data_IF_898930710345
#
_entry.id   IF_898930710345
#
_cell.length_a   1.000
_cell.length_b   1.000
_cell.length_c   1.000
_cell.angle_alpha   90.00
_cell.angle_beta   90.00
_cell.angle_gamma   90.00
#
_symmetry.space_group_name_H-M   'P 1'
#
loop_
_entity.id
_entity.type
_entity.pdbx_description
1 polymer ?
#
# COMPACT_ATOMS: atom_id res chain seq x y z
N UNK A 1 -5.20 -9.52 0.51
CA UNK A 1 -6.21 -9.83 0.36
C UNK A 1 -6.75 -8.09 -0.38
N UNK A 2 -6.40 -6.84 0.27
CA UNK A 2 -7.16 -5.45 0.02
C UNK A 2 -6.62 -5.24 -1.40
N UNK A 3 -5.28 -5.01 -1.57
CA UNK A 3 -4.36 -5.06 -2.96
C UNK A 3 -5.26 -5.36 -4.23
N UNK A 4 -5.39 -7.08 -4.26
CA UNK A 4 -6.11 -7.35 -5.24
C UNK A 4 -7.88 -6.92 -5.06
N UNK A 5 -8.38 -7.00 -3.95
CA UNK A 5 -9.74 -6.40 -4.43
C UNK A 5 -10.09 -4.78 -4.80
N UNK A 6 -8.71 -3.68 -4.62
CA UNK A 6 -8.42 -2.68 -5.87
C UNK A 6 -8.38 -3.03 -6.97
N UNK A 7 -7.06 -3.56 -7.29
CA UNK A 7 -6.98 -4.35 -8.62
C UNK A 7 -7.86 -4.30 -9.56
N UNK A 8 -8.56 -5.57 -9.14
CA UNK A 8 -10.40 -6.01 -9.90
C UNK A 8 -11.21 -4.77 -10.10
N UNK A 9 -11.50 -3.99 -9.15
CA UNK A 9 -11.81 -3.08 -9.18
C UNK A 9 -12.11 -1.60 -10.06
N UNK A 10 -10.54 -1.50 -10.15
CA UNK A 10 -9.58 -0.91 -11.20
C UNK A 10 -10.15 -1.18 -12.73
N UNK A 11 -9.85 -2.61 -13.01
CA UNK A 11 -10.30 -3.01 -13.89
C UNK A 11 -12.02 -3.18 -14.36
N UNK A 12 -13.06 -3.48 -13.68
CA UNK A 12 -13.85 -3.15 -13.61
C UNK A 12 -14.73 -1.57 -13.74
N UNK A 13 -13.54 -1.14 -12.98
CA UNK A 13 -13.87 0.19 -13.68
C UNK A 13 -13.59 0.89 -14.75
N UNK A 14 -12.76 0.58 -15.36
CA UNK A 14 -12.41 0.63 -17.02
C UNK A 14 -13.33 0.57 -17.82
N UNK A 15 -14.14 -0.52 -17.60
CA UNK A 15 -14.82 -1.25 -18.74
C UNK A 15 -16.34 -0.29 -18.40
N UNK A 16 -16.79 -0.02 -17.47
CA UNK A 16 -17.92 0.88 -16.72
C UNK A 16 -17.91 2.19 -17.16
N UNK A 17 -16.42 2.74 -17.17
CA UNK A 17 -16.44 4.40 -17.28
C UNK A 17 -17.40 4.98 -16.67
N UNK A 18 -17.99 4.82 -15.00
CA UNK A 18 -18.87 5.68 -14.40
C UNK A 18 -17.91 6.69 -13.70
N UNK A 19 -18.56 8.42 -13.46
CA UNK A 19 -17.41 9.47 -12.27
C UNK A 19 -17.93 8.57 -11.32
N UNK A 20 -19.30 8.17 -10.56
CA UNK A 20 -19.35 7.94 -9.24
C UNK A 20 -18.20 6.97 -8.52
N UNK A 21 -18.54 5.56 -9.73
CA UNK A 21 -17.67 4.41 -9.26
C UNK A 21 -16.09 5.15 -9.14
N UNK A 22 -15.73 6.04 -9.86
CA UNK A 22 -14.45 6.12 -10.04
C UNK A 22 -13.87 7.15 -8.37
N UNK A 23 -14.71 8.18 -8.10
CA UNK A 23 -14.47 8.69 -7.14
C UNK A 23 -14.70 7.66 -5.59
N UNK A 24 -15.91 6.65 -5.51
CA UNK A 24 -15.70 5.69 -4.65
C UNK A 24 -14.78 5.15 -4.77
N UNK A 25 -14.15 4.46 -5.39
CA UNK A 25 -13.03 3.31 -5.80
C UNK A 25 -11.88 4.52 -5.41
N UNK A 26 -11.68 5.51 -5.71
CA UNK A 26 -10.50 6.30 -4.99
C UNK A 26 -10.26 7.01 -3.86
N UNK A 27 -11.65 7.30 -2.96
CA UNK A 27 -11.62 7.07 -1.84
C UNK A 27 -11.62 5.31 -0.94
N UNK A 28 -12.03 5.10 -1.14
CA UNK A 28 -12.02 3.72 -0.91
C UNK A 28 -10.28 2.96 -0.69
N UNK A 29 -10.15 3.25 -1.40
CA UNK A 29 -8.55 2.79 -2.20
C UNK A 29 -7.49 3.19 -1.29
N UNK A 30 -7.91 4.67 -1.05
CA UNK A 30 -7.62 5.61 -0.12
C UNK A 30 -7.33 4.70 1.26
N UNK A 31 -8.66 4.62 2.04
CA UNK A 31 -8.76 3.91 3.31
C UNK A 31 -8.01 2.89 3.38
N UNK A 32 -8.04 1.89 2.07
CA UNK A 32 -7.69 0.37 2.08
C UNK A 32 -5.81 0.61 2.39
N UNK A 33 -5.31 1.66 1.60
CA UNK A 33 -3.87 1.58 1.32
C UNK A 33 -2.77 2.49 2.79
N UNK A 34 -3.84 3.33 3.40
CA UNK A 34 -3.95 3.46 4.81
C UNK A 34 -3.51 2.96 5.76
N UNK A 35 -4.81 1.84 5.95
CA UNK A 35 -4.46 0.53 6.59
C UNK A 35 -3.79 -0.27 6.30
N UNK A 36 -3.64 -0.50 4.82
CA UNK A 36 -2.45 -1.72 5.38
C UNK A 36 -0.81 -1.20 4.95
N UNK A 37 -0.44 0.16 4.90
CA UNK A 37 0.60 0.62 5.37
C UNK A 37 1.12 0.83 6.89
N UNK A 38 -0.45 1.30 7.97
CA UNK A 38 -0.31 1.07 8.91
C UNK A 38 -0.08 -0.54 9.33
N UNK A 39 -0.46 -1.36 8.99
CA UNK A 39 -0.32 -2.76 9.31
C UNK A 39 0.75 -2.90 8.93
N UNK A 40 1.56 -2.72 7.64
CA UNK A 40 2.75 -3.18 7.05
C UNK A 40 3.95 -2.64 8.20
N UNK A 41 3.71 -1.22 8.60
CA UNK A 41 4.87 -1.01 9.25
C UNK A 41 5.11 -1.29 10.28
N UNK A 42 3.64 -1.82 11.48
CA UNK A 42 3.57 -2.66 12.83
C UNK A 42 4.70 -3.69 12.32
N UNK A 43 3.84 -4.54 11.14
CA UNK A 43 4.96 -5.45 11.15
C UNK A 43 6.49 -5.61 10.92
N UNK A 44 6.81 -5.43 10.33
CA UNK A 44 8.55 -4.61 9.91
C UNK A 44 8.81 -4.30 11.63
N UNK A 45 8.05 -3.52 11.88
CA UNK A 45 8.73 -3.05 13.30
C UNK A 45 8.75 -4.65 14.60
N UNK A 46 8.05 -5.42 14.51
CA UNK A 46 7.93 -6.34 15.39
C UNK A 46 8.68 -7.47 14.77
N UNK A 47 9.03 -7.67 13.70
CA UNK A 47 10.17 -8.63 12.96
C UNK A 47 11.25 -7.97 12.86
N UNK A 48 11.95 -6.78 12.92
CA UNK A 48 13.14 -6.12 13.24
C UNK A 48 13.21 -6.43 14.59
N UNK A 49 12.18 -6.02 15.73
CA UNK A 49 12.67 -6.30 17.25
C UNK A 49 13.05 -8.08 17.34
N UNK A 50 12.21 -8.45 16.89
CA UNK A 50 12.89 -10.07 17.25
C UNK A 50 13.75 -10.76 16.49
N UNK A 51 14.24 -9.97 15.45
CA UNK A 51 15.85 -10.28 15.33
C UNK A 51 16.84 -9.82 15.91
N UNK A 52 17.12 -8.38 16.59
CA UNK A 52 18.28 -7.61 17.36
C UNK A 52 18.64 -8.48 18.69
N UNK A 53 17.67 -9.89 18.55
CA UNK A 53 18.33 -11.14 19.79
C UNK A 53 18.96 -12.40 19.15
N UNK A 54 19.00 -12.26 17.62
CA UNK A 54 19.55 -13.11 16.75
C UNK A 54 20.37 -13.04 16.17
N UNK A 55 22.35 -12.83 16.29
CA UNK A 55 23.13 -12.26 15.77
C UNK A 55 23.10 -12.53 14.54
N UNK A 56 22.31 -13.22 13.57
CA UNK A 56 22.32 -13.06 12.16
C UNK A 56 21.78 -12.25 11.27
N UNK A 57 23.15 -11.30 11.29
CA UNK A 57 23.05 -10.21 10.76
C UNK A 57 23.13 -10.63 9.07
N UNK A 58 22.91 -11.65 8.23
CA UNK A 58 22.16 -11.53 6.70
C UNK A 58 21.18 -11.38 7.12
N UNK A 59 20.19 -12.36 7.83
CA UNK A 59 18.94 -12.25 8.06
C UNK A 59 18.14 -11.19 8.53
N UNK A 60 18.80 -10.09 9.18
CA UNK A 60 18.31 -8.66 9.51
C UNK A 60 18.28 -7.99 8.23
N UNK A 61 19.47 -7.91 7.32
CA UNK A 61 19.88 -7.03 6.67
C UNK A 61 18.64 -7.54 5.28
N UNK A 62 18.37 -8.78 4.83
CA UNK A 62 16.82 -9.23 4.45
C UNK A 62 15.98 -8.87 4.60
N UNK A 63 15.27 -8.72 5.79
CA UNK A 63 14.18 -8.27 6.49
C UNK A 63 13.76 -6.84 6.10
N UNK A 64 14.54 -6.41 6.55
CA UNK A 64 14.70 -4.43 6.61
C UNK A 64 14.96 -4.25 5.16
N UNK A 65 15.39 -4.61 4.08
CA UNK A 65 14.82 -4.35 2.81
C UNK A 65 13.94 -4.95 2.34
N UNK A 66 13.45 -6.08 2.38
CA UNK A 66 11.98 -6.37 2.11
C UNK A 66 11.26 -6.01 2.57
N UNK A 67 11.06 -5.60 4.14
CA UNK A 67 10.16 -4.63 4.61
C UNK A 67 10.38 -3.32 3.74
N UNK A 68 11.25 -2.53 3.41
CA UNK A 68 11.45 -0.90 2.98
C UNK A 68 10.69 -0.97 1.33
N UNK A 69 10.85 -2.03 0.56
CA UNK A 69 10.32 -2.55 -0.41
C UNK A 69 9.17 -2.49 -0.86
N UNK A 70 8.29 -3.52 1.17
CA UNK A 70 6.76 -3.21 0.56
C UNK A 70 6.57 -1.94 1.26
N UNK A 71 7.12 -0.75 2.06
CA UNK A 71 6.58 0.12 2.36
C UNK A 71 6.79 1.07 1.25
N UNK A 72 7.84 1.05 0.30
CA UNK A 72 7.99 2.01 -0.66
C UNK A 72 6.87 1.72 -1.70
N UNK A 73 6.40 0.07 -1.95
CA UNK A 73 4.93 0.08 -2.82
C UNK A 73 4.45 0.44 -2.25
N UNK A 74 3.19 0.18 -1.42
CA UNK A 74 2.44 0.86 -0.89
C UNK A 74 2.84 2.30 -0.32
N UNK A 75 3.27 2.92 -0.36
CA UNK A 75 3.63 4.65 -0.65
C UNK A 75 3.22 5.09 -1.87
N UNK A 76 3.95 4.36 -2.98
CA UNK A 76 3.52 4.59 -4.23
C UNK A 76 2.23 4.64 -4.56
N UNK A 77 1.45 3.49 -4.12
CA UNK A 77 -0.27 3.43 -4.14
C UNK A 77 -1.23 4.33 -3.35
N UNK A 78 -0.65 4.36 -2.67
CA UNK A 78 -1.53 5.91 -1.82
C UNK A 78 -1.10 7.57 -2.54
N UNK A 79 0.14 7.43 -2.99
CA UNK A 79 1.00 8.79 -3.28
C UNK A 79 0.26 8.94 -4.98
N UNK A 80 -0.34 7.68 -5.69
CA UNK A 80 -0.64 7.92 -7.17
C UNK A 80 -2.48 7.89 -6.83
N UNK A 81 -2.62 7.47 -5.56
CA UNK A 81 -3.99 7.68 -5.37
C UNK A 81 -4.97 9.38 -5.08
N UNK A 82 -3.72 9.61 -3.63
CA UNK A 82 -3.58 11.24 -3.25
C UNK A 82 -3.08 12.05 -4.82
N UNK A 83 -2.64 12.03 -5.77
CA UNK A 83 -2.25 12.20 -6.76
C UNK A 83 -3.59 12.78 -8.13
N UNK A 84 -4.17 11.69 -7.88
CA UNK A 84 -5.35 11.20 -8.63
C UNK A 84 -6.62 12.20 -7.29
N UNK A 85 -6.56 12.63 -6.77
CA UNK A 85 -7.51 13.55 -6.21
C UNK A 85 -6.86 14.87 -6.07
N UNK A 86 -5.66 15.09 -5.96
CA UNK A 86 -5.44 16.23 -6.01
C UNK A 86 -5.09 17.18 -6.99
N UNK A 87 -4.41 16.52 -8.05
CA UNK A 87 -4.25 16.74 -9.93
C UNK A 87 -6.21 16.95 -10.68
N UNK A 88 -6.70 16.83 -9.95
CA UNK A 88 -8.01 16.54 -10.73
C UNK A 88 -8.06 18.07 -10.84
N UNK A 89 -7.23 19.33 -10.57
CA UNK A 89 -7.95 20.88 -10.88
C UNK A 89 -7.20 20.96 -12.61
N UNK A 90 -8.12 20.87 -13.19
CA UNK A 90 -8.26 21.25 -14.42
C UNK A 90 -7.81 20.30 -15.56
#
# INVERSE_FOLDING_TARGET
>A
MGLIGFLLASVVNFFLKSEMLYWVLTYAGILIFIGLTAYDTQKIKKLSAGLDGNNDQLMLRRVVLMGALTLYLDFINLFLLLLRVLGRRR
#
